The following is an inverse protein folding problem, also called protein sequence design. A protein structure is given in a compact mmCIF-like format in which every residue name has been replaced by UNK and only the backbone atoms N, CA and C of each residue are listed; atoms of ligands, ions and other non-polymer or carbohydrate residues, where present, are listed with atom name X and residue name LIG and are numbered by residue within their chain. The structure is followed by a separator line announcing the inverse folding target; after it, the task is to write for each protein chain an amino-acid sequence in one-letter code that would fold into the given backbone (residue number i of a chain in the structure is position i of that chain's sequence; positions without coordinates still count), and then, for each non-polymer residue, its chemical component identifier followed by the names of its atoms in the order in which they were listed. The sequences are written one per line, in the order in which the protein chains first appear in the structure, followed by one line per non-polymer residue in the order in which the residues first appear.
data_IF_686870506785
#
_entry.id   IF_686870506785
#
_cell.length_a   1.000
_cell.length_b   1.000
_cell.length_c   1.000
_cell.angle_alpha   90.00
_cell.angle_beta   90.00
_cell.angle_gamma   90.00
#
_symmetry.space_group_name_H-M   'P 1'
#
loop_
_entity.id
_entity.type
_entity.pdbx_description
1 polymer ?
#
# COMPACT_ATOMS: atom_id res chain seq x y z
N UNK A 1 15.63 -33.72 7.89
CA UNK A 1 14.86 -33.24 6.74
C UNK A 1 15.66 -33.48 5.51
N UNK A 2 14.39 -33.91 4.31
CA UNK A 2 15.29 -34.23 3.66
C UNK A 2 15.27 -33.15 2.18
N UNK A 3 16.15 -32.96 1.40
CA UNK A 3 15.89 -32.22 0.37
C UNK A 3 14.59 -31.52 -0.25
N UNK A 4 14.08 -32.86 -0.24
CA UNK A 4 12.43 -32.45 -1.21
C UNK A 4 11.63 -31.65 0.19
N UNK A 5 11.48 -32.31 1.21
CA UNK A 5 11.07 -30.89 2.11
C UNK A 5 11.69 -29.81 1.81
N UNK A 6 13.07 -28.99 1.71
CA UNK A 6 13.29 -28.01 2.03
C UNK A 6 12.71 -26.99 1.10
N UNK A 7 12.65 -27.76 -0.13
CA UNK A 7 12.33 -27.45 -1.68
C UNK A 7 10.77 -27.53 -1.58
N UNK A 8 9.80 -28.38 -1.38
CA UNK A 8 8.10 -28.00 -0.88
C UNK A 8 8.26 -26.57 0.37
N UNK A 9 8.84 -26.60 1.41
CA UNK A 9 9.03 -25.48 1.89
C UNK A 9 9.59 -24.04 1.00
N UNK A 10 10.00 -23.86 0.03
CA UNK A 10 10.57 -22.89 -0.44
C UNK A 10 9.60 -22.65 -1.63
N UNK A 11 8.66 -23.50 -1.96
CA UNK A 11 7.34 -23.12 -3.24
C UNK A 11 6.65 -22.64 -2.41
N UNK A 12 5.80 -21.74 -2.90
CA UNK A 12 4.47 -21.02 -2.10
C UNK A 12 3.82 -21.79 -1.07
N UNK A 13 3.76 -21.97 0.23
CA UNK A 13 3.23 -23.19 1.27
C UNK A 13 3.46 -24.26 1.53
N UNK A 14 4.85 -24.91 1.85
CA UNK A 14 5.38 -25.54 2.24
C UNK A 14 6.30 -25.52 4.05
N UNK A 15 5.82 -24.02 4.49
CA UNK A 15 6.10 -24.02 6.12
C UNK A 15 4.90 -24.49 6.68
N UNK A 16 5.19 -24.84 7.72
CA UNK A 16 4.04 -25.24 9.05
C UNK A 16 3.19 -24.49 9.42
N UNK A 17 3.96 -22.79 9.45
CA UNK A 17 3.73 -21.76 9.97
C UNK A 17 2.82 -21.13 9.23
N UNK A 18 1.97 -20.50 9.11
CA UNK A 18 0.78 -19.49 8.26
C UNK A 18 1.58 -18.20 8.87
N UNK A 19 2.34 -17.51 7.57
CA UNK A 19 2.26 -16.54 7.99
C UNK A 19 1.67 -15.25 8.83
N UNK A 20 2.41 -14.55 9.98
CA UNK A 20 1.54 -13.70 10.43
C UNK A 20 0.98 -12.77 9.87
N UNK A 21 -0.24 -12.65 9.43
CA UNK A 21 -0.49 -11.18 8.58
C UNK A 21 -1.51 -10.54 9.28
N UNK A 22 -2.11 -10.71 10.44
CA UNK A 22 -1.99 -9.89 12.03
C UNK A 22 -1.38 -8.94 12.81
N UNK A 23 -1.09 -7.98 13.55
CA UNK A 23 -0.84 -7.79 14.64
C UNK A 23 -1.12 -8.68 15.82
N UNK A 24 0.00 -9.26 16.35
CA UNK A 24 -0.56 -9.72 17.53
C UNK A 24 -0.65 -8.67 18.32
N UNK A 25 -1.44 -8.53 20.12
CA UNK A 25 -1.25 -7.29 20.97
C UNK A 25 0.25 -7.18 21.44
N UNK A 26 0.13 -5.72 21.02
CA UNK A 26 2.26 -5.47 21.84
C UNK A 26 1.66 -4.80 22.34
N UNK A 27 2.38 -4.78 23.93
CA UNK A 27 1.95 -4.25 24.95
C UNK A 27 2.89 -2.81 24.66
N UNK A 28 1.86 -1.76 25.23
CA UNK A 28 2.44 -0.13 24.86
C UNK A 28 4.05 -0.02 25.07
N UNK A 29 4.63 -1.25 26.59
CA UNK A 29 6.01 -0.73 27.09
C UNK A 29 6.87 -1.70 26.20
N UNK A 30 6.54 -2.64 25.08
CA UNK A 30 7.56 -3.54 24.38
C UNK A 30 8.65 -2.59 24.16
N UNK A 31 8.27 -1.45 23.82
CA UNK A 31 9.31 -0.29 23.23
C UNK A 31 10.60 0.00 24.13
N UNK A 32 10.36 0.10 25.51
CA UNK A 32 10.77 0.86 26.56
C UNK A 32 11.96 -0.42 27.14
N UNK A 33 11.61 -1.58 26.76
CA UNK A 33 12.36 -3.27 27.14
C UNK A 33 13.26 -3.30 26.46
N UNK A 34 13.65 -3.14 25.18
CA UNK A 34 14.54 -3.36 23.93
C UNK A 34 14.34 -4.54 23.36
N UNK A 35 13.07 -5.39 23.99
CA UNK A 35 12.89 -6.52 22.59
C UNK A 35 12.50 -6.63 21.44
N UNK A 36 13.76 -6.51 21.03
CA UNK A 36 14.14 -6.71 19.42
C UNK A 36 13.82 -8.11 18.97
N UNK A 37 13.32 -8.90 19.72
CA UNK A 37 12.60 -10.40 18.97
C UNK A 37 11.42 -10.46 18.35
N UNK A 38 11.73 -10.19 17.02
CA UNK A 38 10.59 -10.42 15.50
C UNK A 38 9.31 -9.93 15.88
N UNK A 39 8.69 -9.75 17.26
CA UNK A 39 7.31 -9.98 17.93
C UNK A 39 6.51 -8.67 17.10
N UNK A 40 5.86 -8.64 16.13
CA UNK A 40 4.62 -7.52 15.93
C UNK A 40 4.85 -6.40 14.64
N UNK A 41 5.80 -6.82 13.73
CA UNK A 41 5.37 -6.10 11.99
C UNK A 41 4.06 -6.92 11.74
N UNK A 42 3.51 -6.80 10.88
CA UNK A 42 2.51 -7.30 10.32
C UNK A 42 2.93 -7.48 8.86
N UNK A 43 2.88 -8.68 8.56
CA UNK A 43 3.44 -9.15 7.15
C UNK A 43 3.11 -8.39 5.94
N UNK A 44 4.39 -7.54 5.45
CA UNK A 44 3.92 -6.49 4.27
C UNK A 44 4.48 -7.87 3.28
N UNK A 45 3.71 -7.76 2.35
CA UNK A 45 4.48 -8.69 0.81
C UNK A 45 5.42 -7.82 0.20
N UNK A 46 4.63 -6.43 0.18
CA UNK A 46 6.10 -6.22 -0.33
C UNK A 46 7.45 -5.48 -0.07
N UNK A 47 7.23 -5.39 1.30
CA UNK A 47 8.41 -5.09 2.18
C UNK A 47 9.10 -6.79 1.74
N UNK A 48 8.67 -7.95 2.33
CA UNK A 48 8.96 -9.37 2.39
C UNK A 48 9.73 -9.55 1.05
N UNK A 49 9.72 -8.76 -0.19
CA UNK A 49 9.53 -9.19 -1.12
C UNK A 49 11.33 -8.49 -1.59
N UNK A 50 11.06 -6.89 -1.19
CA UNK A 50 12.09 -5.90 -1.14
C UNK A 50 12.91 -6.66 -0.44
N UNK A 51 12.76 -7.38 0.88
CA UNK A 51 14.17 -7.45 1.91
C UNK A 51 15.02 -9.03 1.40
N UNK A 52 13.80 -10.09 0.83
CA UNK A 52 14.26 -11.10 0.05
C UNK A 52 14.90 -10.94 -1.13
N UNK A 53 14.97 -9.98 -1.84
CA UNK A 53 15.54 -9.57 -3.06
C UNK A 53 17.23 -8.92 -2.54
N UNK A 54 16.88 -7.97 -1.47
CA UNK A 54 18.40 -7.45 -1.38
C UNK A 54 18.97 -8.36 -0.45
N UNK A 55 18.55 -9.10 0.40
CA UNK A 55 19.35 -9.96 1.13
C UNK A 55 20.01 -11.45 0.62
N UNK A 56 19.48 -11.43 -0.69
CA UNK A 56 19.56 -12.40 -1.46
C UNK A 56 20.26 -12.50 -3.04
N UNK A 57 21.70 -12.92 -2.85
CA UNK A 57 22.04 -12.76 -4.57
C UNK A 57 22.49 -13.86 -5.15
N UNK A 58 21.29 -14.94 -4.77
CA UNK A 58 20.82 -15.65 -6.27
C UNK A 58 19.58 -15.03 -7.03
N UNK A 59 18.83 -14.37 -5.68
CA UNK A 59 17.18 -13.62 -6.17
C UNK A 59 17.57 -12.22 -6.84
N UNK A 60 18.60 -12.20 -6.69
CA UNK A 60 19.58 -10.93 -7.42
C UNK A 60 19.66 -11.52 -8.60
N UNK A 61 20.49 -12.34 -8.86
CA UNK A 61 21.01 -13.37 -10.54
C UNK A 61 19.60 -13.63 -11.04
N UNK A 62 19.01 -14.19 -10.32
CA UNK A 62 17.71 -15.01 -10.85
C UNK A 62 16.92 -13.85 -11.73
N UNK A 63 16.61 -12.62 -10.83
CA UNK A 63 16.01 -11.84 -11.52
C UNK A 63 16.65 -10.92 -12.48
N UNK A 64 18.23 -10.56 -12.81
CA UNK A 64 18.78 -10.10 -13.22
C UNK A 64 18.36 -10.90 -15.02
N UNK A 65 18.80 -12.66 -14.93
CA UNK A 65 18.99 -13.46 -16.21
C UNK A 65 17.14 -13.07 -16.45
N UNK A 66 16.41 -13.39 -15.79
CA UNK A 66 15.00 -13.23 -16.51
C UNK A 66 15.03 -11.67 -17.19
N UNK A 67 15.28 -10.47 -16.51
CA UNK A 67 14.88 -9.44 -17.52
C UNK A 67 15.87 -8.98 -18.50
N UNK A 68 17.49 -9.65 -18.50
CA UNK A 68 17.64 -9.72 -19.21
C UNK A 68 17.38 -10.77 -20.42
N UNK A 69 16.70 -11.87 -20.12
CA UNK A 69 16.10 -12.91 -21.36
C UNK A 69 14.94 -12.19 -21.84
N UNK A 70 14.62 -11.71 -21.22
CA UNK A 70 12.86 -10.80 -21.77
C UNK A 70 13.40 -9.12 -22.40
N UNK A 71 14.49 -9.02 -22.23
CA UNK A 71 14.92 -7.72 -22.75
C UNK A 71 15.49 -8.42 -24.15
N UNK A 72 16.35 -9.61 -24.27
CA UNK A 72 16.78 -10.19 -25.64
C UNK A 72 15.74 -10.69 -25.95
N UNK A 73 14.31 -10.76 -25.97
CA UNK A 73 13.16 -11.61 -26.79
C UNK A 73 13.57 -10.68 -27.78
N UNK A 74 12.76 -11.21 -29.09
CA UNK A 74 12.55 -10.41 -30.13
C UNK A 74 11.01 -9.41 -30.07
N UNK A 75 11.00 -8.69 -30.56
CA UNK A 75 10.02 -7.62 -30.91
C UNK A 75 9.28 -8.11 -32.13
N UNK A 76 8.14 -8.20 -32.64
CA UNK A 76 7.06 -8.07 -33.75
C UNK A 76 6.28 -6.24 -33.06
N UNK A 77 6.93 -5.34 -34.23
CA UNK A 77 6.24 -4.09 -33.65
C UNK A 77 5.57 -4.24 -35.67
N UNK A 78 4.94 -3.16 -36.00
CA UNK A 78 4.41 -2.81 -36.73
C UNK A 78 4.74 -0.95 -36.87
N UNK A 79 5.67 -0.85 -36.19
CA UNK A 79 5.99 1.05 -35.67
C UNK A 79 7.36 0.80 -35.59
N UNK A 80 7.96 1.07 -36.82
CA UNK A 80 9.79 1.68 -36.43
C UNK A 80 10.40 2.48 -35.75
N UNK A 81 9.29 3.87 -35.19
CA UNK A 81 9.99 4.45 -33.86
C UNK A 81 9.66 3.68 -32.77
N UNK A 82 8.67 2.97 -32.28
CA UNK A 82 8.00 1.92 -31.38
C UNK A 82 9.31 0.78 -31.43
N UNK A 83 9.59 0.59 -32.14
CA UNK A 83 10.58 -0.19 -32.05
C UNK A 83 12.04 0.22 -31.74
N UNK A 84 12.68 1.13 -32.64
CA UNK A 84 13.98 2.26 -32.01
C UNK A 84 13.74 2.57 -30.27
N UNK A 85 12.79 3.01 -30.38
CA UNK A 85 12.29 3.43 -28.53
C UNK A 85 12.76 2.38 -27.45
N UNK A 86 12.30 0.86 -27.87
CA UNK A 86 12.06 0.06 -26.89
C UNK A 86 13.54 -0.58 -27.03
N UNK A 87 14.10 -0.44 -28.18
CA UNK A 87 15.31 -0.97 -28.16
C UNK A 87 16.59 0.23 -28.46
N UNK A 88 16.25 1.41 -27.50
CA UNK A 88 17.07 2.21 -27.24
C UNK A 88 17.63 1.67 -25.55
N UNK A 89 19.17 2.07 -25.49
CA UNK A 89 19.67 2.14 -24.26
C UNK A 89 19.36 3.09 -23.64
N UNK A 90 19.50 2.63 -22.49
CA UNK A 90 19.55 4.02 -20.73
C UNK A 90 20.65 3.09 -20.38
N UNK A 91 21.30 4.40 -19.97
CA UNK A 91 22.70 4.11 -19.16
C UNK A 91 23.67 2.96 -19.73
N UNK A 92 23.48 2.27 -20.72
CA UNK A 92 24.21 1.20 -21.22
C UNK A 92 23.33 0.02 -21.46
N UNK A 93 22.42 -0.16 -20.76
CA UNK A 93 21.32 -0.93 -20.98
C UNK A 93 20.04 -0.75 -21.79
N UNK A 94 19.86 -1.94 -22.71
CA UNK A 94 18.24 -1.97 -23.44
C UNK A 94 17.12 -1.31 -22.59
N UNK A 95 16.61 -0.58 -23.02
CA UNK A 95 14.99 0.06 -22.07
C UNK A 95 14.50 -0.89 -21.45
N UNK A 96 14.17 -1.67 -22.31
CA UNK A 96 12.95 -3.20 -21.88
C UNK A 96 13.81 -3.85 -20.28
N UNK A 97 14.86 -3.67 -20.44
CA UNK A 97 15.99 -4.61 -18.94
C UNK A 97 15.83 -3.92 -18.13
N UNK A 98 16.10 -2.33 -18.10
CA UNK A 98 15.97 -1.43 -17.54
C UNK A 98 14.48 -1.65 -16.72
N UNK A 99 13.62 -1.14 -17.74
CA UNK A 99 12.50 -1.59 -17.57
C UNK A 99 11.84 -2.79 -16.52
N UNK A 100 12.19 -3.87 -16.74
CA UNK A 100 11.88 -5.11 -16.15
C UNK A 100 12.17 -5.44 -14.66
N UNK A 101 13.45 -4.85 -14.34
CA UNK A 101 14.23 -4.24 -13.35
C UNK A 101 14.86 -3.13 -13.00
N UNK A 102 14.28 -1.89 -12.32
CA UNK A 102 14.23 -0.87 -12.45
C UNK A 102 15.27 -0.67 -10.98
N UNK A 103 16.70 -1.10 -10.63
CA UNK A 103 17.55 -1.59 -9.61
C UNK A 103 17.68 0.34 -9.16
N UNK A 104 17.33 0.59 -8.41
CA UNK A 104 17.45 1.95 -7.66
C UNK A 104 18.60 1.68 -6.31
N UNK A 105 19.86 2.36 -5.99
CA UNK A 105 20.28 2.77 -5.02
C UNK A 105 19.75 3.35 -3.59
N UNK A 106 20.33 3.08 -2.58
CA UNK A 106 19.63 3.72 -1.60
C UNK A 106 19.34 5.29 -1.45
N UNK A 107 20.31 5.73 -2.88
CA UNK A 107 20.89 7.47 -2.77
C UNK A 107 19.66 7.76 -3.37
N UNK A 108 18.57 6.93 -3.56
CA UNK A 108 17.41 7.39 -4.84
C UNK A 108 16.37 7.92 -3.74
N UNK A 109 16.23 7.94 -1.95
CA UNK A 109 15.80 8.21 -0.59
C UNK A 109 16.09 9.72 -0.63
N UNK A 110 17.43 10.22 -0.80
CA UNK A 110 17.62 11.62 -1.04
C UNK A 110 16.71 12.38 -2.24
N UNK A 111 16.46 11.76 -3.42
CA UNK A 111 15.70 12.45 -4.07
C UNK A 111 14.04 12.89 -3.72
N UNK A 112 13.97 12.45 -2.23
CA UNK A 112 12.33 12.51 -1.77
C UNK A 112 12.41 14.09 -1.25
N UNK A 113 11.14 14.64 -1.51
CA UNK A 113 10.94 15.70 -0.57
C UNK A 113 10.36 15.79 0.76
N UNK A 114 11.38 16.29 2.00
CA UNK A 114 11.10 15.88 2.99
C UNK A 114 10.57 16.86 3.66
N UNK A 115 10.48 18.36 3.01
CA UNK A 115 10.06 19.24 3.68
C UNK A 115 8.39 19.27 3.61
N UNK A 116 7.28 19.41 4.35
CA UNK A 116 6.15 19.72 4.32
C UNK A 116 5.76 20.24 3.22
N UNK A 117 4.60 20.33 2.80
CA UNK A 117 4.63 21.71 1.86
C UNK A 117 2.62 21.98 3.25
N UNK A 118 2.55 23.16 3.33
CA UNK A 118 1.50 23.62 3.59
C UNK A 118 0.07 22.89 3.13
N UNK A 119 -0.86 22.49 3.88
CA UNK A 119 -2.22 22.15 3.63
C UNK A 119 -3.02 22.28 3.86
N UNK A 120 -4.50 23.24 3.92
CA UNK A 120 -5.37 22.63 4.58
C UNK A 120 -6.17 21.72 5.55
N UNK A 121 -5.79 20.37 4.99
CA UNK A 121 -6.08 19.03 4.93
C UNK A 121 -4.91 18.30 5.59
N UNK A 122 -4.97 17.65 6.84
CA UNK A 122 -4.04 16.72 7.12
C UNK A 122 -3.05 15.87 6.86
N UNK A 123 -1.91 16.43 6.78
CA UNK A 123 -1.22 15.03 6.63
C UNK A 123 -0.61 13.78 6.96
N UNK A 124 -0.96 13.94 7.84
CA UNK A 124 -0.57 12.65 9.38
C UNK A 124 -1.47 11.73 8.25
N UNK A 125 -1.00 10.14 8.40
CA UNK A 125 -1.67 8.91 7.48
C UNK A 125 -2.58 8.45 8.84
N UNK A 126 -3.41 8.56 8.63
CA UNK A 126 -4.72 7.37 9.81
C UNK A 126 -4.01 6.42 10.13
N UNK A 127 -4.39 6.76 11.73
CA UNK A 127 -3.82 5.25 12.47
C UNK A 127 -1.85 5.86 12.57
N UNK A 128 -1.73 6.48 11.69
CA UNK A 128 0.26 6.52 12.10
C UNK A 128 0.50 7.14 13.20
N UNK A 129 2.01 6.83 13.08
CA UNK A 129 2.67 8.17 13.97
C UNK A 129 2.14 9.27 14.32
N UNK A 130 2.43 9.99 13.61
CA UNK A 130 2.09 11.65 13.54
C UNK A 130 -0.08 11.70 13.92
N UNK A 131 -0.34 10.69 13.82
CA UNK A 131 -1.92 10.75 14.11
C UNK A 131 -2.11 10.87 15.59
N UNK A 132 -1.11 9.32 15.76
CA UNK A 132 -1.19 8.78 17.77
C UNK A 132 -2.35 7.72 17.62
N UNK A 133 -3.87 7.98 16.88
CA UNK A 133 -4.85 7.13 16.34
C UNK A 133 -4.46 5.46 16.64
N UNK A 134 -4.64 4.21 17.39
CA UNK A 134 -4.64 3.19 17.45
C UNK A 134 -6.12 2.23 16.24
N UNK A 135 -5.15 2.20 15.48
CA UNK A 135 -5.69 1.50 14.02
C UNK A 135 -6.33 -0.10 14.72
N UNK A 136 -6.44 -0.47 15.62
CA UNK A 136 -7.12 -1.75 16.53
C UNK A 136 -8.28 -1.64 16.45
N UNK A 137 -9.15 0.57 17.06
CA UNK A 137 -10.55 1.10 16.87
C UNK A 137 -11.07 0.86 16.01
N UNK A 138 -10.44 0.92 14.41
CA UNK A 138 -11.04 1.71 13.72
C UNK A 138 -10.59 0.24 12.15
N UNK A 139 -9.98 -0.67 13.03
CA UNK A 139 -9.91 -2.07 11.85
C UNK A 139 -10.78 -3.07 12.03
N UNK A 140 -12.09 -3.65 11.17
CA UNK A 140 -12.54 -4.47 10.64
C UNK A 140 -12.34 -5.53 10.40
N UNK A 141 -12.35 -7.01 11.26
CA UNK A 141 -12.07 -8.14 9.99
C UNK A 141 -13.76 -8.67 9.14
N UNK A 142 -13.54 -8.73 8.12
CA UNK A 142 -14.77 -8.76 7.78
C UNK A 142 -14.54 -10.03 6.19
N UNK A 143 -15.99 -10.53 5.81
CA UNK A 143 -15.91 -11.85 4.92
C UNK A 143 -16.51 -11.23 3.74
N UNK A 144 -15.65 -11.50 2.63
CA UNK A 144 -16.86 -10.80 1.49
C UNK A 144 -18.00 -11.48 1.02
N UNK A 145 -18.71 -10.87 0.88
CA UNK A 145 -20.23 -11.47 0.63
C UNK A 145 -20.45 -11.28 -1.20
N UNK A 146 -19.68 -10.09 -1.38
CA UNK A 146 -20.03 -10.00 -3.10
C UNK A 146 -19.01 -9.64 -3.76
N UNK A 147 -18.64 -9.84 -4.66
CA UNK A 147 -17.47 -9.32 -5.45
C UNK A 147 -17.95 -8.85 -6.99
N UNK A 148 -18.20 -7.72 -7.41
CA UNK A 148 -18.69 -7.74 -9.16
C UNK A 148 -17.16 -7.26 -9.73
N UNK A 149 -16.94 -7.91 -10.46
CA UNK A 149 -15.20 -8.03 -11.35
C UNK A 149 -15.44 -6.60 -12.56
N UNK A 150 -16.57 -6.71 -12.87
CA UNK A 150 -17.21 -5.61 -14.28
C UNK A 150 -16.93 -4.16 -13.52
N UNK A 151 -17.58 -3.53 -12.47
CA UNK A 151 -17.42 -2.47 -11.69
C UNK A 151 -16.39 -2.08 -10.67
N UNK A 152 -15.80 -3.15 -10.43
CA UNK A 152 -14.74 -3.54 -9.48
C UNK A 152 -15.37 -3.02 -8.01
N UNK A 153 -16.74 -3.35 -7.77
CA UNK A 153 -16.88 -3.22 -6.43
C UNK A 153 -16.76 -4.83 -5.71
N UNK A 154 -16.68 -4.07 -4.43
CA UNK A 154 -16.75 -5.68 -3.39
C UNK A 154 -17.58 -4.97 -2.39
N UNK A 155 -18.52 -6.28 -1.83
CA UNK A 155 -19.61 -5.49 0.05
C UNK A 155 -19.10 -6.54 0.57
N UNK A 156 -19.15 -6.25 1.77
CA UNK A 156 -18.81 -7.27 2.93
C UNK A 156 -19.95 -6.48 4.31
N UNK A 157 -21.33 -6.17 3.77
CA UNK A 157 -22.22 -6.24 4.76
C UNK A 157 -22.15 -5.50 6.00
N UNK A 158 -21.37 -4.28 5.83
CA UNK A 158 -21.08 -3.11 6.47
C UNK A 158 -22.85 -2.30 7.08
N UNK A 159 -23.04 -2.27 8.00
CA UNK A 159 -23.90 -1.04 8.76
C UNK A 159 -24.15 0.63 8.48
N UNK A 160 -22.63 0.89 8.09
CA UNK A 160 -22.81 2.24 7.71
C UNK A 160 -21.56 2.28 6.42
N UNK A 161 -21.67 1.65 5.47
CA UNK A 161 -20.91 2.35 4.02
C UNK A 161 -19.92 3.90 4.00
N UNK A 162 -20.48 4.71 4.46
CA UNK A 162 -20.30 5.80 4.19
C UNK A 162 -18.83 6.23 5.45
N UNK A 163 -19.20 5.49 6.26
CA UNK A 163 -17.81 5.47 7.61
C UNK A 163 -16.55 5.06 6.50
N UNK A 164 -16.39 3.93 5.47
CA UNK A 164 -15.01 3.76 5.16
C UNK A 164 -14.56 4.42 3.61
N UNK A 165 -15.78 5.59 3.25
CA UNK A 165 -14.89 6.58 2.67
C UNK A 165 -13.67 6.81 2.34
N UNK A 166 -12.61 6.81 1.49
CA UNK A 166 -11.39 7.09 1.67
C UNK A 166 -10.58 5.89 2.63
N UNK A 167 -11.22 4.90 2.91
CA UNK A 167 -10.46 3.61 4.00
C UNK A 167 -10.03 2.87 3.05
N UNK A 168 -9.28 1.81 3.48
CA UNK A 168 -8.48 1.03 3.45
C UNK A 168 -9.20 -0.17 3.01
N UNK A 169 -9.39 -1.58 2.19
CA UNK A 169 -9.65 -2.72 2.58
C UNK A 169 -7.74 -3.68 1.94
N UNK A 170 -7.44 -4.79 2.99
CA UNK A 170 -6.80 -5.47 2.89
C UNK A 170 -6.64 -6.90 2.74
N UNK A 171 -7.08 -7.84 1.59
CA UNK A 171 -7.42 -8.95 1.47
C UNK A 171 -6.73 -9.66 2.03
N UNK A 172 -6.61 -10.77 3.06
CA UNK A 172 -6.07 -12.06 4.17
C UNK A 172 -6.59 -13.04 3.87
N UNK A 173 -6.91 -13.48 2.57
CA UNK A 173 -6.82 -14.45 1.62
C UNK A 173 -7.18 -14.32 0.15
N UNK A 174 -6.94 -15.32 -0.60
CA UNK A 174 -7.35 -15.31 -1.93
C UNK A 174 -6.01 -14.47 -3.03
N UNK A 175 -6.11 -14.69 -4.34
CA UNK A 175 -5.00 -14.69 -5.48
C UNK A 175 -4.52 -13.15 -4.29
N UNK A 176 -4.52 -12.37 -4.01
CA UNK A 176 -4.39 -10.47 -4.15
C UNK A 176 -3.99 -10.56 -2.41
N UNK A 177 -3.78 -11.69 -1.63
CA UNK A 177 -3.38 -11.76 -0.86
C UNK A 177 -2.28 -10.87 -0.02
N UNK A 178 -2.66 -9.98 0.97
CA UNK A 178 -1.42 -8.88 1.63
C UNK A 178 -1.72 -7.66 0.85
N UNK A 179 -2.27 -7.63 -0.21
CA UNK A 179 -2.34 -6.46 -1.12
C UNK A 179 -3.49 -5.51 -0.41
N UNK A 180 -3.10 -3.69 -0.41
CA UNK A 180 -4.06 -2.99 0.20
C UNK A 180 -4.20 -2.51 -1.02
N UNK A 181 -5.90 -2.30 -1.01
CA UNK A 181 -6.84 -1.53 -2.02
C UNK A 181 -7.75 -0.13 -1.10
N UNK A 182 -7.50 0.89 -1.80
CA UNK A 182 -7.86 2.50 -1.56
C UNK A 182 -9.67 2.26 -1.80
N UNK A 183 -10.87 2.80 -0.89
CA UNK A 183 -11.90 2.83 -1.34
C UNK A 183 -12.08 4.13 -1.72
N UNK A 184 -12.12 4.24 -2.98
CA UNK A 184 -12.46 5.52 -3.48
C UNK A 184 -14.06 6.15 -3.68
N UNK A 185 -14.65 5.00 -3.67
CA UNK A 185 -16.33 5.32 -3.87
C UNK A 185 -16.98 4.12 -2.83
N UNK A 186 -18.18 4.71 -2.40
CA UNK A 186 -19.14 3.61 -1.69
C UNK A 186 -20.64 3.60 -2.22
N UNK A 187 -21.27 3.04 -2.77
CA UNK A 187 -22.65 3.01 -3.87
C UNK A 187 -23.13 2.07 -2.47
N UNK A 188 -24.86 1.90 -2.54
CA UNK A 188 -25.31 0.51 -2.02
C UNK A 188 -25.22 -0.57 -3.00
N UNK A 189 -24.19 -0.69 -3.92
CA UNK A 189 -23.91 -2.29 -4.24
C UNK A 189 -22.82 -2.45 -3.90
N UNK A 190 -22.19 -1.56 -3.12
CA UNK A 190 -20.64 -1.81 -2.05
C UNK A 190 -19.83 -0.58 -2.35
N UNK A 191 -18.37 -1.43 -2.38
CA UNK A 191 -17.06 -0.24 -1.98
C UNK A 191 -16.10 -0.34 -3.45
N UNK A 192 -16.09 0.74 -4.12
CA UNK A 192 -15.26 0.59 -5.32
C UNK A 192 -14.10 0.63 -5.12
N UNK A 193 -13.38 0.36 -5.54
CA UNK A 193 -11.59 -0.22 -5.11
C UNK A 193 -10.62 0.47 -6.31
N UNK A 194 -9.47 1.42 -5.50
CA UNK A 194 -8.80 1.92 -6.65
C UNK A 194 -7.77 0.93 -7.54
N UNK A 195 -7.79 0.04 -7.40
CA UNK A 195 -7.48 -1.65 -7.88
C UNK A 195 -7.96 -2.25 -8.47
N UNK A 196 -7.50 -3.01 -9.75
CA UNK A 196 -8.16 -3.93 -10.33
C UNK A 196 -8.41 -5.33 -9.56
N UNK A 197 -9.26 -6.32 -8.92
CA UNK A 197 -9.91 -7.17 -8.33
C UNK A 197 -9.12 -8.18 -9.44
N UNK A 198 -8.68 -9.12 -8.73
CA UNK A 198 -8.10 -10.27 -9.34
C UNK A 198 -9.39 -11.49 -9.76
N UNK A 199 -9.45 -11.94 -10.74
CA UNK A 199 -10.63 -13.01 -11.22
C UNK A 199 -11.27 -13.93 -10.17
N UNK A 200 -10.10 -14.67 -9.64
CA UNK A 200 -9.99 -15.68 -8.88
C UNK A 200 -10.45 -15.41 -7.48
N UNK A 201 -10.97 -14.24 -6.86
CA UNK A 201 -11.32 -13.36 -5.83
C UNK A 201 -12.96 -13.93 -5.49
N UNK A 202 -13.01 -14.42 -4.76
CA UNK A 202 -14.90 -15.30 -4.66
C UNK A 202 -15.48 -14.82 -2.77
N UNK A 203 -16.56 -14.67 -2.61
CA UNK A 203 -17.36 -14.27 -1.87
C UNK A 203 -16.63 -15.67 -0.48
N UNK A 204 -16.90 -15.23 0.60
CA UNK A 204 -16.53 -15.79 1.78
C UNK A 204 -15.35 -15.95 2.19
N UNK A 205 -14.26 -14.92 1.55
CA UNK A 205 -12.38 -14.43 1.74
C UNK A 205 -12.63 -13.71 2.66
N UNK A 206 -11.38 -13.55 3.71
CA UNK A 206 -11.17 -12.23 4.19
C UNK A 206 -10.86 -11.62 4.20
N UNK A 207 -11.34 -10.31 4.52
CA UNK A 207 -10.06 -8.90 4.34
C UNK A 207 -9.90 -8.13 5.58
N UNK A 208 -8.92 -7.63 5.90
CA UNK A 208 -9.08 -6.46 6.82
C UNK A 208 -9.25 -5.30 6.35
N UNK A 209 -10.74 -4.20 6.68
CA UNK A 209 -11.35 -3.15 6.05
C UNK A 209 -10.87 -2.29 7.51
N UNK A 210 -9.82 -0.71 6.86
CA UNK A 210 -9.73 0.24 7.66
C UNK A 210 -10.89 1.16 7.60
N UNK A 211 -11.48 1.79 8.64
CA UNK A 211 -11.97 3.21 8.42
C UNK A 211 -11.57 4.16 7.83
N UNK A 212 -12.48 5.03 6.94
CA UNK A 212 -11.81 6.54 6.03
C UNK A 212 -11.31 7.69 7.30
N UNK A 213 -10.25 8.06 6.47
CA UNK A 213 -10.12 9.79 7.48
C UNK A 213 -10.40 10.63 5.83
N UNK A 214 -11.18 11.57 5.58
CA UNK A 214 -11.13 12.61 4.88
C UNK A 214 -10.17 13.58 5.44
N UNK A 215 -9.22 13.74 6.24
CA UNK A 215 -8.26 14.80 6.57
C UNK A 215 -8.74 15.52 7.06
N UNK A 216 -10.08 15.72 7.35
CA UNK A 216 -10.65 17.24 7.67
C UNK A 216 -10.76 17.68 9.23
N UNK A 217 -10.15 18.95 9.53
CA UNK A 217 -10.29 19.18 10.93
C UNK A 217 -11.78 18.82 11.79
N UNK A 218 -13.22 19.20 11.12
CA UNK A 218 -14.03 19.21 11.53
C UNK A 218 -14.61 18.08 11.95
N UNK A 219 -14.08 16.54 10.85
CA UNK A 219 -14.11 15.61 11.09
C UNK A 219 -13.12 14.19 11.94
N UNK A 220 -12.00 15.12 12.18
CA UNK A 220 -11.04 14.63 13.19
C UNK A 220 -11.23 14.63 14.47
N UNK A 221 -11.94 16.12 14.85
CA UNK A 221 -12.62 16.27 16.26
C UNK A 221 -13.90 16.00 16.20
N UNK A 222 -14.89 15.69 15.71
CA UNK A 222 -16.08 15.10 15.77
C UNK A 222 -16.08 13.86 15.94
N UNK A 223 -15.71 13.23 14.52
CA UNK A 223 -15.83 11.17 14.56
C UNK A 223 -14.43 11.16 15.94
N UNK A 224 -13.21 11.49 15.54
CA UNK A 224 -12.08 10.44 16.58
C UNK A 224 -12.01 11.51 17.63
N UNK A 225 -12.12 13.03 17.66
CA UNK A 225 -11.61 13.40 19.09
C UNK A 225 -10.01 13.48 18.84
N UNK A 226 -9.47 13.77 18.18
CA UNK A 226 -8.22 13.95 18.13
C UNK A 226 -7.52 14.99 17.02
N UNK A 227 -8.38 15.99 17.06
CA UNK A 227 -8.40 17.46 16.86
C UNK A 227 -6.50 18.39 17.13
N UNK A 228 -6.49 17.43 18.53
CA UNK A 228 -5.25 18.18 18.74
C UNK A 228 -3.69 17.38 18.22
N UNK A 229 -3.61 16.19 17.37
CA UNK A 229 -2.96 15.33 16.66
C UNK A 229 -3.33 16.03 15.13
N UNK A 230 -3.64 16.62 14.66
CA UNK A 230 -4.17 17.24 13.86
C UNK A 230 -2.87 18.02 12.93
N UNK A 231 -2.21 17.41 11.68
CA UNK A 231 -0.63 17.98 11.03
C UNK A 231 -1.34 18.69 10.16
N UNK A 232 -2.11 19.48 9.88
CA UNK A 232 -2.56 20.52 9.29
C UNK A 232 -2.89 21.78 9.22
N UNK A 233 -2.57 23.08 8.14
CA UNK A 233 -3.11 24.18 8.97
C UNK A 233 -4.57 24.75 8.18
N UNK A 234 -5.12 24.35 8.35
CA UNK A 234 -6.73 24.62 8.24
C UNK A 234 -7.07 25.93 7.95
N UNK A 235 -6.71 26.77 8.85
CA UNK A 235 -6.42 28.40 8.77
C UNK A 235 -6.07 28.86 8.43
N UNK A 236 -5.11 28.09 7.59
CA UNK A 236 -3.71 29.02 6.43
C UNK A 236 -4.28 29.98 5.53
N UNK A 237 -4.19 31.42 5.38
CA UNK A 237 -4.74 32.17 4.89
C UNK A 237 -4.17 32.02 3.34
N UNK A 238 -4.77 31.70 2.08
CA UNK A 238 -4.34 31.99 1.32
C UNK A 238 -3.58 33.40 0.64
N UNK A 239 -2.76 33.37 -0.34
CA UNK A 239 -1.93 34.52 -0.65
C UNK A 239 -2.48 36.00 -1.07
N UNK A 240 -4.18 35.59 -1.47
CA UNK A 240 -5.02 36.93 -1.54
C UNK A 240 -5.32 36.78 -0.69
N UNK A 241 -5.19 36.84 1.03
CA UNK A 241 -4.89 38.13 1.95
C UNK A 241 -3.99 38.64 1.59
N UNK A 242 -2.92 38.53 1.17
CA UNK A 242 -1.20 39.27 1.49
C UNK A 242 -1.73 41.06 0.74
N UNK A 243 -2.39 40.13 -0.12
CA UNK A 243 -3.03 41.78 -1.17
C UNK A 243 -4.23 42.45 -1.12
N UNK A 244 -5.15 41.95 -0.29
CA UNK A 244 -5.97 42.86 0.52
C UNK A 244 -5.97 44.18 1.33
N UNK A 245 -5.88 45.12 0.70
CA UNK A 245 -6.01 46.83 1.30
C UNK A 245 -7.47 46.76 2.85
N UNK A 246 -7.51 46.80 3.94
CA UNK A 246 -8.96 46.97 4.55
C UNK A 246 -9.95 48.00 4.03
N UNK A 247 -10.86 48.01 3.27
CA UNK A 247 -11.80 48.69 3.52
C UNK A 247 -12.67 49.23 4.42
N UNK A 248 -12.85 49.96 4.83
CA UNK A 248 -13.68 51.16 5.75
C UNK A 248 -14.99 50.29 5.76
N UNK A 249 -15.50 50.24 7.15
CA UNK A 249 -16.59 49.50 7.15
C UNK A 249 -18.02 51.16 7.37
#
# INVERSE_FOLDING_TARGET
MSFLGTLASSFKGGGDGRVPLSRGFVSPWALALGSNHGFGRGFEYAEAVRQGYLANPIAQRAVRIVAEGIAGAPLASGDERLEKLVTATSAGQPLIETLAAQLQSAKANLERSFVPLTSPTCRARFCGEQCGLSSRFFEHFLELDLVDLDSNVVDFSVDDPALFLDGMVRFTEGPQTGLSFNIIGVSEEGFLLDKAIAAETKPGMKALIIEGCDHLLATCGNRFDNAANFRGEPFLPGNDLLTRYPTPK
#
